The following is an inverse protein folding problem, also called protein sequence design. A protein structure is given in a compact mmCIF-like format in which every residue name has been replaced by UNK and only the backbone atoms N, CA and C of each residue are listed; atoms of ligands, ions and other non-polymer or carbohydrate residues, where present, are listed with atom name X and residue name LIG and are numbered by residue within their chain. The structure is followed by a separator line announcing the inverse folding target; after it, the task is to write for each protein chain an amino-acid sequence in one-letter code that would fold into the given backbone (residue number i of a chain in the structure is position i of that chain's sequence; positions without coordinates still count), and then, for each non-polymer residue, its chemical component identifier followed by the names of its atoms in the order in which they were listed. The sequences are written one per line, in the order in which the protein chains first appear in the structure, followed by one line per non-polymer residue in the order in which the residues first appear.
data_IF_562544816658
#
_entry.id   IF_562544816658
#
_cell.length_a   1.000
_cell.length_b   1.000
_cell.length_c   1.000
_cell.angle_alpha   90.00
_cell.angle_beta   90.00
_cell.angle_gamma   90.00
#
_symmetry.space_group_name_H-M   'P 1'
#
loop_
_entity.id
_entity.type
_entity.pdbx_description
1 polymer ?
#
# COMPACT_ATOMS: atom_id res chain seq x y z
N UNK A 1 -11.88 -9.86 -14.49
CA UNK A 1 -10.91 -8.65 -15.29
C UNK A 1 -9.81 -9.04 -14.11
N UNK A 2 -8.52 -9.16 -14.42
CA UNK A 2 -7.25 -8.81 -13.06
C UNK A 2 -6.83 -7.35 -13.37
N UNK A 3 -7.08 -6.85 -12.00
CA UNK A 3 -6.96 -5.81 -11.47
C UNK A 3 -5.89 -5.53 -10.92
N UNK A 4 -4.69 -4.73 -11.52
CA UNK A 4 -3.41 -4.68 -10.82
C UNK A 4 -4.10 -4.25 -9.14
N UNK A 5 -3.31 -4.73 -8.14
CA UNK A 5 -3.35 -4.32 -6.89
C UNK A 5 -1.92 -4.28 -6.50
N UNK A 6 -1.53 -3.11 -5.39
CA UNK A 6 -0.22 -3.00 -4.61
C UNK A 6 -0.41 -3.39 -3.32
N UNK A 7 -0.03 -4.26 -2.74
CA UNK A 7 0.10 -4.60 -1.37
C UNK A 7 0.82 -4.11 -0.37
N UNK A 8 0.85 -3.42 0.68
CA UNK A 8 1.77 -2.73 2.24
C UNK A 8 1.58 -3.61 2.99
N UNK A 9 2.67 -4.75 3.06
CA UNK A 9 2.41 -5.91 4.12
C UNK A 9 3.40 -5.33 5.77
N UNK A 10 2.75 -6.10 6.46
CA UNK A 10 3.20 -5.45 7.81
C UNK A 10 3.28 -7.04 8.95
N UNK A 11 4.43 -6.91 9.39
CA UNK A 11 4.73 -8.41 10.31
C UNK A 11 4.62 -7.20 11.73
N UNK A 12 3.67 -7.24 12.72
CA UNK A 12 2.74 -6.76 13.74
C UNK A 12 3.40 -8.17 15.09
N UNK A 13 3.96 -7.72 15.71
CA UNK A 13 4.52 -8.38 17.63
C UNK A 13 3.91 -7.41 18.33
N UNK A 14 3.06 -8.62 19.52
CA UNK A 14 2.25 -7.46 20.43
C UNK A 14 0.96 -7.29 20.07
N UNK A 15 0.44 -7.37 19.28
CA UNK A 15 -0.60 -6.60 18.23
C UNK A 15 -1.73 -6.62 19.23
N UNK A 16 -2.45 -5.69 19.42
CA UNK A 16 -3.96 -5.52 20.30
C UNK A 16 -4.72 -4.95 19.52
N UNK A 17 -6.07 -5.87 19.88
CA UNK A 17 -7.48 -5.92 19.74
C UNK A 17 -7.80 -4.18 19.71
N UNK A 18 -8.40 -3.62 18.42
CA UNK A 18 -9.07 -2.66 18.33
C UNK A 18 -8.09 -1.38 18.01
N UNK A 19 -6.18 -2.02 17.49
CA UNK A 19 -5.44 -0.79 16.90
C UNK A 19 -6.02 -0.98 15.48
N UNK A 20 -6.16 0.43 15.48
CA UNK A 20 -6.51 0.78 13.98
C UNK A 20 -5.17 0.90 12.70
N UNK A 21 -4.74 0.12 12.17
CA UNK A 21 -3.89 0.21 10.96
C UNK A 21 -3.98 1.07 10.34
N UNK A 22 -3.49 2.23 9.30
CA UNK A 22 -3.53 2.78 7.70
C UNK A 22 -2.41 2.85 7.25
N UNK A 23 -2.99 3.10 6.09
CA UNK A 23 -2.00 2.84 4.95
C UNK A 23 -2.33 4.15 4.00
N UNK A 24 -1.66 5.17 3.87
CA UNK A 24 -1.21 6.02 3.25
C UNK A 24 -0.75 6.51 1.65
N UNK A 25 -1.07 5.96 0.59
CA UNK A 25 -0.50 6.20 -0.41
C UNK A 25 -0.48 7.54 -1.15
N UNK A 26 0.41 7.70 -1.40
CA UNK A 26 1.02 9.25 -2.25
C UNK A 26 1.77 8.86 -3.62
N UNK A 27 1.30 9.81 -4.66
CA UNK A 27 1.93 9.91 -5.58
C UNK A 27 2.62 11.56 -5.82
N UNK A 28 3.83 11.52 -6.29
CA UNK A 28 4.52 12.83 -6.25
C UNK A 28 4.57 13.92 -5.19
N UNK A 29 4.82 12.88 -4.24
CA UNK A 29 4.47 13.38 -2.55
C UNK A 29 3.18 14.48 -2.02
N UNK A 30 1.85 13.74 -2.67
CA UNK A 30 0.86 13.98 -2.42
C UNK A 30 -0.74 13.12 -2.09
N UNK A 31 -0.35 12.83 -1.29
CA UNK A 31 -1.37 11.35 -0.90
C UNK A 31 -2.67 11.84 -1.60
N UNK A 32 -3.15 10.56 -2.44
CA UNK A 32 -3.63 10.35 -3.45
C UNK A 32 -5.10 8.90 -2.89
N UNK A 33 -4.64 8.16 -2.04
CA UNK A 33 -5.68 6.84 -1.69
C UNK A 33 -5.06 6.86 -0.03
N UNK A 34 -6.14 6.16 0.94
CA UNK A 34 -5.86 5.86 2.27
C UNK A 34 -6.86 4.98 3.01
N UNK A 35 -6.77 3.87 3.04
CA UNK A 35 -7.13 3.04 3.82
C UNK A 35 -6.72 2.76 5.34
N UNK A 36 -7.60 2.32 5.77
CA UNK A 36 -7.44 1.98 7.44
C UNK A 36 -8.59 0.44 7.64
N UNK A 37 -7.69 -0.58 8.52
CA UNK A 37 -8.65 -1.61 9.35
C UNK A 37 -8.18 -1.44 10.43
N UNK A 38 -9.02 -2.09 11.44
CA UNK A 38 -8.97 -2.00 12.93
C UNK A 38 -8.65 -3.71 12.89
N UNK A 39 -7.96 -4.15 13.70
CA UNK A 39 -7.46 -5.49 14.05
C UNK A 39 -8.68 -5.83 14.75
N UNK A 40 -9.06 -7.00 14.97
CA UNK A 40 -10.37 -7.61 15.50
C UNK A 40 -9.84 -8.37 16.47
N UNK A 41 -8.62 -8.90 16.78
CA UNK A 41 -7.60 -9.65 17.77
C UNK A 41 -6.62 -9.04 18.26
N UNK A 42 -6.05 -9.64 19.54
CA UNK A 42 -4.97 -9.48 19.96
C UNK A 42 -4.28 -10.69 19.40
N UNK A 43 -2.33 -10.14 19.29
CA UNK A 43 -1.54 -11.82 19.11
C UNK A 43 -0.58 -11.28 19.54
N UNK A 44 0.28 -12.62 19.39
CA UNK A 44 1.45 -12.14 19.80
C UNK A 44 2.40 -11.89 18.30
N UNK A 45 1.97 -12.35 17.76
CA UNK A 45 2.58 -12.03 16.65
C UNK A 45 1.67 -12.23 15.26
N UNK A 46 1.28 -11.24 14.44
CA UNK A 46 0.31 -11.08 13.12
C UNK A 46 0.44 -10.75 11.62
N UNK A 47 0.83 -11.29 10.94
CA UNK A 47 0.87 -10.46 9.28
C UNK A 47 -0.49 -10.09 8.93
N UNK A 48 -0.25 -8.83 8.66
CA UNK A 48 -1.56 -7.62 8.00
C UNK A 48 -1.01 -7.42 6.24
N UNK A 49 -2.16 -7.21 5.65
CA UNK A 49 -1.63 -6.36 4.45
C UNK A 49 -2.66 -5.20 4.71
N UNK A 50 -2.56 -3.90 3.82
CA UNK A 50 -3.36 -3.27 3.42
C UNK A 50 -3.03 -2.80 1.57
N UNK A 51 -4.11 -2.60 0.95
CA UNK A 51 -3.72 -2.61 -0.29
C UNK A 51 -4.64 -1.32 -1.42
N UNK A 52 -3.88 -0.81 -2.20
CA UNK A 52 -4.46 0.00 -3.15
C UNK A 52 -5.17 -0.63 -4.70
N UNK A 53 -6.22 -0.80 -6.02
CA UNK A 53 -6.05 -1.29 -6.83
C UNK A 53 -6.50 0.12 -7.99
N UNK A 54 -6.06 -0.25 -8.78
CA UNK A 54 -6.75 0.62 -10.08
C UNK A 54 -8.10 0.70 -9.65
N UNK A 55 -9.34 0.50 -8.77
CA UNK A 55 -10.38 1.09 -8.41
C UNK A 55 -10.45 2.20 -7.77
N UNK A 56 -9.80 2.09 -6.93
CA UNK A 56 -9.03 3.00 -5.63
C UNK A 56 -8.70 4.42 -6.11
N UNK A 57 -7.72 4.30 -7.21
CA UNK A 57 -7.20 5.41 -7.68
C UNK A 57 -6.27 5.18 -8.81
N UNK A 58 -6.18 5.68 -9.92
CA UNK A 58 -5.53 5.72 -10.61
C UNK A 58 -4.09 5.42 -10.97
N UNK A 59 -3.81 4.19 -11.23
CA UNK A 59 -2.16 3.49 -11.03
C UNK A 59 -1.21 4.27 -12.31
N UNK A 60 -1.05 5.55 -12.53
CA UNK A 60 0.56 6.13 -13.22
C UNK A 60 1.89 5.70 -13.38
N UNK A 61 2.42 5.63 -14.33
CA UNK A 61 4.15 5.48 -14.20
C UNK A 61 4.26 6.77 -13.10
N UNK A 62 5.62 6.75 -12.69
CA UNK A 62 5.73 7.65 -11.34
C UNK A 62 6.36 7.70 -9.99
N UNK A 63 6.53 8.07 -9.33
CA UNK A 63 7.22 8.03 -7.68
C UNK A 63 5.62 8.04 -6.62
N UNK A 64 6.23 6.95 -6.24
CA UNK A 64 4.83 6.51 -5.20
C UNK A 64 5.73 5.90 -3.82
N UNK A 65 5.02 6.68 -2.82
CA UNK A 65 5.33 5.90 -0.95
C UNK A 65 3.76 5.65 -0.57
N UNK A 66 4.26 4.65 0.29
CA UNK A 66 3.38 4.52 1.26
C UNK A 66 3.82 4.56 2.58
N UNK A 67 3.14 5.63 3.72
CA UNK A 67 3.03 5.45 4.52
C UNK A 67 2.20 4.67 5.73
N UNK A 68 2.66 4.04 6.29
CA UNK A 68 2.07 3.14 7.01
C UNK A 68 1.98 3.87 8.77
N UNK A 69 0.65 3.73 9.53
CA UNK A 69 0.42 4.13 10.78
C UNK A 69 -0.53 3.23 11.58
N UNK A 70 -0.30 3.27 12.82
CA UNK A 70 -1.34 2.62 14.08
C UNK A 70 -1.34 3.50 14.97
N UNK A 71 -3.11 3.85 14.87
CA UNK A 71 -3.50 4.83 15.86
C UNK A 71 -3.09 6.07 15.86
N UNK A 72 -2.60 6.44 13.96
CA UNK A 72 -2.52 7.57 13.84
C UNK A 72 -1.20 7.85 13.93
N UNK A 73 -0.07 7.09 14.71
CA UNK A 73 1.51 7.46 15.02
C UNK A 73 2.18 6.98 13.65
N UNK A 74 2.61 6.91 12.82
CA UNK A 74 3.39 6.75 12.06
C UNK A 74 4.79 5.28 12.43
N UNK A 75 4.71 4.32 11.64
CA UNK A 75 5.48 3.50 11.88
C UNK A 75 6.94 4.28 11.19
N UNK A 76 7.07 2.81 10.40
CA UNK A 76 8.83 2.47 10.29
C UNK A 76 8.52 3.71 8.62
N UNK A 77 9.69 4.47 8.38
CA UNK A 77 10.18 4.79 7.26
C UNK A 77 9.23 4.28 6.03
N UNK A 78 8.34 5.86 5.35
CA UNK A 78 7.86 5.40 4.29
C UNK A 78 8.78 4.53 3.51
N UNK A 79 7.78 3.97 2.51
CA UNK A 79 8.28 2.96 1.45
C UNK A 79 7.99 3.41 0.48
N UNK A 80 9.55 3.86 -0.60
CA UNK A 80 9.27 4.25 -1.67
C UNK A 80 9.14 3.13 -2.90
N UNK A 81 8.01 3.73 -3.83
CA UNK A 81 8.72 2.57 -4.96
C UNK A 81 8.15 3.45 -6.23
N UNK A 82 8.48 2.31 -7.77
CA UNK A 82 8.08 3.70 -8.92
C UNK A 82 6.88 2.57 -9.49
N UNK A 83 6.05 3.31 -10.47
CA UNK A 83 5.44 2.38 -11.32
C UNK A 83 6.03 2.79 -12.08
N UNK A 84 6.28 1.91 -13.45
CA UNK A 84 6.54 1.97 -14.74
C UNK A 84 5.84 1.68 -15.89
N UNK A 85 5.87 2.73 -17.09
CA UNK A 85 5.44 2.13 -18.45
C UNK A 85 5.45 0.74 -18.42
N UNK A 86 4.89 -0.31 -19.05
CA UNK A 86 4.77 -1.48 -19.32
C UNK A 86 5.73 -1.60 -20.59
N UNK A 87 7.36 -2.44 -20.86
CA UNK A 87 7.43 -2.41 -21.91
C UNK A 87 7.20 -2.55 -23.21
N UNK A 88 7.18 -1.21 -23.96
CA UNK A 88 6.38 -1.66 -25.00
C UNK A 88 7.26 -3.07 -25.97
N UNK A 89 5.95 -3.46 -25.88
CA UNK A 89 5.97 -4.93 -26.91
C UNK A 89 6.41 -4.96 -28.22
N UNK A 90 7.86 -4.86 -28.52
CA UNK A 90 8.55 -5.20 -29.60
C UNK A 90 7.42 -4.95 -30.61
N UNK A 91 6.65 -4.22 -31.44
CA UNK A 91 5.72 -4.72 -32.65
C UNK A 91 6.86 -5.71 -33.59
N UNK A 92 6.76 -6.49 -33.79
CA UNK A 92 7.89 -7.31 -35.30
C UNK A 92 6.94 -6.71 -36.07
N UNK A 93 8.36 -5.61 -36.73
CA UNK A 93 7.15 -5.44 -38.54
C UNK A 93 8.20 -6.40 -38.83
N UNK A 94 7.12 -7.21 -40.06
CA UNK A 94 7.16 -8.12 -41.06
C UNK A 94 5.82 -8.45 -41.36
#
# INVERSE_FOLDING_TARGET
FDTLTIYATLKIYNAQSGTQLTAQWEYESSEVYRDSISLSRSASEICVWLSMSQTDVEMRPGSWTVRLFADGTQLESPVAFTIREPDAQMTEGG
#
